data_IF_396284100244
#
_entry.id   IF_396284100244
#
_cell.length_a   1.000
_cell.length_b   1.000
_cell.length_c   1.000
_cell.angle_alpha   90.00
_cell.angle_beta   90.00
_cell.angle_gamma   90.00
#
_symmetry.space_group_name_H-M   'P 1'
#
loop_
_entity.id
_entity.type
_entity.pdbx_description
1 polymer ?
#
# COMPACT_ATOMS: atom_id res chain seq x y z
N UNK A 1 66.03 33.68 0.48
CA UNK A 1 64.51 34.07 1.20
C UNK A 1 64.08 33.36 0.09
N UNK A 2 63.57 32.04 0.27
CA UNK A 2 62.06 31.81 1.02
C UNK A 2 60.90 32.90 0.59
N UNK A 3 59.57 32.77 0.14
CA UNK A 3 59.13 31.63 0.08
C UNK A 3 57.42 31.36 -0.96
N UNK A 4 56.95 30.58 -1.51
CA UNK A 4 55.84 30.03 -1.28
C UNK A 4 54.49 30.61 -2.23
N UNK A 5 54.10 30.10 -3.48
CA UNK A 5 53.06 29.91 -3.23
C UNK A 5 51.97 30.64 -3.40
N UNK A 6 51.66 30.05 -4.88
CA UNK A 6 49.88 29.60 -5.22
C UNK A 6 49.00 30.43 -5.08
N UNK A 7 47.85 31.24 -5.89
CA UNK A 7 46.50 31.10 -6.19
C UNK A 7 45.68 31.27 -7.47
N UNK A 8 45.15 30.13 -8.18
CA UNK A 8 44.53 29.59 -8.97
C UNK A 8 42.87 30.24 -8.56
N UNK A 9 42.73 30.69 -9.25
CA UNK A 9 41.19 31.48 -9.20
C UNK A 9 40.27 31.50 -10.01
N UNK A 10 39.83 30.60 -11.04
CA UNK A 10 38.86 30.61 -12.13
C UNK A 10 37.72 30.94 -11.30
N UNK A 11 36.86 32.58 -11.21
CA UNK A 11 36.12 32.70 -10.76
C UNK A 11 34.72 32.07 -12.30
N UNK A 12 34.37 30.88 -12.01
CA UNK A 12 33.32 29.98 -12.48
C UNK A 12 32.31 30.86 -11.77
N UNK A 13 31.18 32.07 -12.32
CA UNK A 13 29.81 32.00 -12.11
C UNK A 13 29.01 30.66 -11.75
N UNK A 14 28.73 30.31 -10.52
CA UNK A 14 27.84 29.39 -10.92
C UNK A 14 26.53 29.95 -10.83
N UNK A 15 25.98 29.70 -11.81
CA UNK A 15 24.54 29.87 -11.98
C UNK A 15 23.82 29.48 -11.08
N UNK A 16 23.24 30.01 -10.41
CA UNK A 16 22.15 29.20 -9.35
C UNK A 16 20.66 28.82 -9.90
N UNK A 17 20.68 27.74 -11.11
CA UNK A 17 19.25 27.76 -10.99
C UNK A 17 18.74 27.24 -10.66
N UNK A 18 17.76 28.01 -9.79
CA UNK A 18 16.88 28.36 -8.99
C UNK A 18 15.63 27.56 -9.96
N UNK A 19 15.23 26.65 -9.27
CA UNK A 19 14.17 25.88 -9.70
C UNK A 19 13.06 25.82 -9.74
N UNK A 20 12.60 27.10 -10.13
CA UNK A 20 10.88 28.05 -9.76
C UNK A 20 9.99 26.54 -9.98
N UNK A 21 9.64 25.91 -8.50
CA UNK A 21 9.08 25.21 -8.15
C UNK A 21 7.48 25.25 -9.18
N UNK A 22 7.14 24.77 -9.94
CA UNK A 22 6.24 24.77 -10.95
C UNK A 22 5.12 24.67 -10.38
N UNK A 23 3.81 25.60 -10.38
CA UNK A 23 2.95 25.83 -9.69
C UNK A 23 1.87 24.86 -10.20
N UNK A 24 0.97 23.55 -8.98
CA UNK A 24 0.87 22.68 -9.13
C UNK A 24 -0.50 22.74 -9.90
N UNK A 25 -0.60 21.93 -11.08
CA UNK A 25 -1.58 21.99 -11.74
C UNK A 25 -3.43 22.66 -11.08
N UNK A 26 -4.31 23.42 -11.19
CA UNK A 26 -5.50 23.11 -10.15
C UNK A 26 -6.75 22.46 -10.95
N UNK A 27 -7.25 21.17 -10.29
CA UNK A 27 -7.67 20.29 -11.54
C UNK A 27 -9.49 20.29 -10.78
N UNK A 28 -9.60 21.21 -9.35
CA UNK A 28 -10.75 21.52 -9.28
C UNK A 28 -11.67 19.46 -9.03
N UNK A 29 -13.00 19.78 -8.68
CA UNK A 29 -13.52 18.90 -9.17
C UNK A 29 -13.42 17.61 -9.63
N UNK A 30 -12.51 17.62 -11.22
CA UNK A 30 -12.17 16.46 -12.23
C UNK A 30 -10.86 15.91 -10.42
N UNK A 31 -10.60 16.48 -10.06
CA UNK A 31 -9.74 15.27 -8.71
C UNK A 31 -10.22 14.60 -8.37
N UNK A 32 -11.54 14.87 -7.69
CA UNK A 32 -12.13 14.23 -6.62
C UNK A 32 -12.45 13.11 -7.37
N UNK A 33 -13.52 13.51 -8.69
CA UNK A 33 -13.89 12.33 -9.56
C UNK A 33 -12.83 11.53 -9.98
N UNK A 34 -11.56 11.89 -10.30
CA UNK A 34 -10.40 10.72 -10.22
C UNK A 34 -9.91 10.32 -9.22
N UNK A 35 -10.09 10.46 -8.25
CA UNK A 35 -10.14 9.71 -6.68
C UNK A 35 -10.97 8.66 -6.73
N UNK A 36 -12.37 9.02 -7.43
CA UNK A 36 -13.03 8.16 -7.30
C UNK A 36 -13.07 6.83 -8.13
N UNK A 37 -13.06 7.25 -9.47
CA UNK A 37 -12.45 6.22 -10.48
C UNK A 37 -11.08 5.63 -9.96
N UNK A 38 -10.37 5.72 -9.72
CA UNK A 38 -9.38 5.24 -9.58
C UNK A 38 -9.52 3.81 -8.02
N UNK A 39 -10.85 4.39 -7.36
CA UNK A 39 -10.62 3.51 -6.09
C UNK A 39 -11.71 2.08 -6.35
N UNK A 40 -12.48 2.77 -7.75
CA UNK A 40 -13.33 1.88 -8.09
C UNK A 40 -13.90 0.92 -9.60
N UNK A 41 -12.08 1.44 -10.19
CA UNK A 41 -11.77 0.21 -11.27
C UNK A 41 -10.95 -0.24 -11.51
N UNK A 42 -11.30 -1.05 -10.50
CA UNK A 42 -9.96 -2.41 -10.07
C UNK A 42 -10.72 -3.58 -11.03
N UNK A 43 -9.47 -4.18 -11.62
CA UNK A 43 -9.97 -5.52 -12.73
C UNK A 43 -9.62 -6.47 -12.27
N UNK A 44 -9.70 -7.73 -12.42
CA UNK A 44 -9.32 -8.74 -11.91
C UNK A 44 -7.63 -9.42 -12.51
N UNK A 45 -7.00 -9.31 -12.19
CA UNK A 45 -5.30 -9.86 -12.46
C UNK A 45 -5.41 -11.21 -13.10
N UNK A 46 -4.21 -11.55 -13.59
CA UNK A 46 -4.00 -12.66 -14.43
C UNK A 46 -4.25 -13.91 -13.07
N UNK A 47 -3.67 -15.23 -13.96
CA UNK A 47 -4.20 -16.01 -13.07
C UNK A 47 -2.90 -16.37 -12.40
N UNK A 48 -2.68 -16.93 -11.00
CA UNK A 48 -1.38 -17.16 -10.37
C UNK A 48 -0.91 -18.05 -10.32
N UNK A 49 -1.35 -18.88 -10.79
CA UNK A 49 -0.91 -20.52 -11.85
C UNK A 49 0.15 -20.95 -10.56
N UNK A 50 -0.41 -21.08 -9.36
CA UNK A 50 0.36 -21.63 -8.46
C UNK A 50 -0.03 -23.07 -8.18
N UNK A 51 0.44 -23.97 -7.58
CA UNK A 51 0.31 -25.48 -6.86
C UNK A 51 -1.03 -25.32 -5.91
N UNK A 52 -1.75 -24.05 -5.44
CA UNK A 52 -2.77 -24.17 -4.49
C UNK A 52 -3.85 -24.34 -5.66
N UNK A 53 -3.59 -23.88 -6.84
CA UNK A 53 -4.85 -23.78 -8.17
C UNK A 53 -5.95 -22.96 -7.28
N UNK A 54 -5.89 -22.06 -6.70
CA UNK A 54 -6.38 -20.89 -6.54
C UNK A 54 -7.18 -20.20 -7.06
N UNK A 55 -7.68 -19.90 -8.66
CA UNK A 55 -8.29 -19.41 -9.32
C UNK A 55 -8.70 -20.84 -10.08
N UNK A 56 -9.05 -22.12 -10.04
CA UNK A 56 -9.79 -23.29 -10.28
C UNK A 56 -10.72 -23.20 -8.77
N UNK A 57 -10.40 -23.55 -7.51
CA UNK A 57 -10.80 -23.09 -6.17
C UNK A 57 -11.82 -21.91 -6.25
N UNK A 58 -11.93 -20.89 -7.04
CA UNK A 58 -12.54 -19.82 -6.71
C UNK A 58 -12.54 -19.33 -7.90
N UNK A 59 -14.32 -19.74 -8.15
CA UNK A 59 -14.73 -19.96 -9.65
C UNK A 59 -15.13 -18.25 -10.14
N UNK A 60 -15.42 -18.35 -11.46
CA UNK A 60 -14.76 -17.04 -12.08
C UNK A 60 -16.13 -16.01 -11.68
N UNK A 61 -17.00 -16.60 -11.11
CA UNK A 61 -18.21 -15.41 -11.09
C UNK A 61 -18.28 -14.94 -9.96
N UNK A 62 -17.57 -15.91 -8.76
CA UNK A 62 -17.59 -15.67 -7.63
C UNK A 62 -15.88 -14.25 -7.28
N UNK A 63 -15.13 -14.42 -8.16
CA UNK A 63 -14.31 -13.16 -8.36
C UNK A 63 -14.88 -12.18 -9.01
N UNK A 64 -15.80 -12.11 -9.97
CA UNK A 64 -16.29 -10.99 -10.21
C UNK A 64 -17.26 -10.57 -9.44
N UNK A 65 -17.86 -10.95 -8.85
CA UNK A 65 -18.52 -11.05 -7.31
C UNK A 65 -17.67 -9.78 -6.95
N UNK A 66 -16.65 -10.84 -6.03
CA UNK A 66 -16.05 -10.37 -5.06
C UNK A 66 -15.18 -8.72 -5.23
N UNK A 67 -14.84 -8.76 -6.81
CA UNK A 67 -14.06 -7.51 -7.32
C UNK A 67 -15.25 -6.60 -7.41
N UNK A 68 -17.07 -6.75 -7.71
CA UNK A 68 -17.84 -5.49 -7.95
C UNK A 68 -18.49 -5.01 -6.44
N UNK A 69 -18.29 -6.18 -5.58
CA UNK A 69 -18.16 -5.71 -4.07
C UNK A 69 -17.14 -4.86 -3.89
N UNK A 70 -15.71 -5.05 -3.79
CA UNK A 70 -14.96 -4.28 -3.58
C UNK A 70 -14.51 -2.61 -4.44
N UNK A 71 -15.35 -2.48 -5.42
CA UNK A 71 -15.57 -1.42 -6.35
C UNK A 71 -16.55 -0.76 -6.10
N UNK A 72 -17.38 -1.34 -5.40
CA UNK A 72 -18.81 -0.51 -4.50
C UNK A 72 -18.52 0.02 -3.03
N UNK A 73 -16.95 -0.10 -2.96
CA UNK A 73 -16.47 0.45 -1.24
C UNK A 73 -16.46 2.05 -1.61
N UNK A 74 -16.57 2.74 -0.88
CA UNK A 74 -16.68 4.02 -0.75
C UNK A 74 -15.42 4.84 -0.29
N UNK A 75 -14.97 4.26 0.38
CA UNK A 75 -13.43 4.91 0.77
C UNK A 75 -12.22 4.06 0.77
N UNK A 76 -11.30 4.70 0.78
CA UNK A 76 -9.85 3.96 0.66
C UNK A 76 -9.69 2.86 2.31
N UNK A 77 -10.38 3.98 3.43
CA UNK A 77 -10.66 3.05 4.89
C UNK A 77 -11.68 2.02 4.76
N UNK A 78 -12.41 1.80 3.65
CA UNK A 78 -13.68 0.47 4.05
C UNK A 78 -13.05 -0.42 3.34
N UNK A 79 -12.14 -0.65 2.07
CA UNK A 79 -11.64 -1.05 1.12
C UNK A 79 -10.34 -1.99 2.12
N UNK A 80 -9.33 -1.06 2.58
CA UNK A 80 -8.10 -1.25 3.56
C UNK A 80 -8.90 -2.63 4.97
N UNK A 81 -10.10 -1.89 4.87
CA UNK A 81 -10.60 -2.60 6.70
C UNK A 81 -11.21 -3.91 6.27
N UNK A 82 -11.47 -4.37 4.92
CA UNK A 82 -12.03 -5.30 4.29
C UNK A 82 -10.88 -6.29 3.84
N UNK A 83 -9.66 -5.96 2.82
CA UNK A 83 -8.29 -6.56 3.14
C UNK A 83 -8.04 -6.89 3.80
N UNK A 84 -7.76 -6.39 5.16
CA UNK A 84 -7.02 -6.48 6.36
C UNK A 84 -7.94 -7.76 6.96
N UNK A 85 -9.41 -7.77 6.95
CA UNK A 85 -10.19 -8.96 7.69
C UNK A 85 -9.75 -9.94 6.90
N UNK A 86 -9.50 -9.96 5.47
CA UNK A 86 -8.90 -11.65 4.68
C UNK A 86 -7.71 -11.31 5.08
N UNK A 87 -6.52 -10.79 5.96
CA UNK A 87 -5.39 -11.14 6.13
C UNK A 87 -5.27 -11.55 7.35
N UNK A 88 -4.30 -12.99 7.82
CA UNK A 88 -4.23 -13.25 8.78
C UNK A 88 -2.43 -13.35 9.29
N UNK A 89 -2.09 -12.64 10.21
CA UNK A 89 -0.79 -12.53 10.49
C UNK A 89 -0.52 -13.47 11.48
N UNK A 90 1.05 -14.23 10.61
CA UNK A 90 1.04 -15.78 11.90
C UNK A 90 2.34 -15.67 11.72
N UNK A 91 2.83 -15.59 13.39
CA UNK A 91 3.69 -15.87 13.91
C UNK A 91 5.16 -17.02 13.72
N UNK A 92 5.93 -16.72 13.40
CA UNK A 92 7.41 -17.59 12.71
C UNK A 92 7.84 -18.44 13.93
N UNK A 93 7.47 -19.72 13.70
CA UNK A 93 7.42 -20.43 15.57
C UNK A 93 9.13 -20.89 15.14
N UNK A 94 9.55 -21.40 14.35
CA UNK A 94 10.81 -21.82 13.49
C UNK A 94 11.20 -21.43 12.76
N UNK A 95 12.90 -21.21 12.93
CA UNK A 95 13.46 -20.91 11.52
C UNK A 95 14.42 -22.24 11.43
N UNK A 96 15.16 -21.86 10.46
CA UNK A 96 16.21 -22.26 9.85
C UNK A 96 17.36 -21.90 9.49
N UNK A 97 17.94 -20.81 9.69
CA UNK A 97 18.82 -19.80 8.97
C UNK A 97 19.91 -20.66 8.50
N UNK A 98 20.61 -20.68 7.23
CA UNK A 98 21.60 -20.87 6.56
C UNK A 98 22.73 -20.25 6.62
N UNK A 99 22.75 -18.64 7.54
CA UNK A 99 23.77 -17.94 7.51
C UNK A 99 23.47 -17.13 9.01
N UNK A 100 24.58 -16.63 9.99
CA UNK A 100 24.36 -15.97 10.42
C UNK A 100 23.36 -14.76 11.05
N UNK A 101 22.37 -14.91 12.02
CA UNK A 101 21.39 -14.01 12.86
C UNK A 101 21.91 -12.40 11.78
N UNK A 102 23.06 -12.13 11.84
CA UNK A 102 23.39 -10.35 11.94
C UNK A 102 23.24 -10.32 10.42
N UNK A 103 23.74 -11.24 9.62
CA UNK A 103 23.72 -11.23 7.81
C UNK A 103 22.37 -11.41 6.99
N UNK A 104 21.77 -12.54 7.96
CA UNK A 104 20.83 -12.86 7.60
C UNK A 104 18.95 -11.83 7.95
N UNK A 105 18.93 -11.47 6.41
CA UNK A 105 17.47 -10.53 6.22
C UNK A 105 16.22 -11.73 7.03
N UNK A 106 15.81 -12.10 7.79
CA UNK A 106 15.45 -12.88 8.03
C UNK A 106 14.07 -12.39 8.04
N UNK A 107 13.00 -12.87 7.65
CA UNK A 107 11.55 -12.03 8.15
C UNK A 107 10.79 -12.29 9.46
N UNK A 108 9.96 -11.58 9.73
CA UNK A 108 9.73 -11.67 11.71
C UNK A 108 8.16 -12.41 11.48
N UNK A 109 7.53 -12.02 10.17
CA UNK A 109 6.26 -12.65 10.31
C UNK A 109 5.60 -13.32 8.89
N UNK A 110 4.63 -14.23 8.82
CA UNK A 110 4.17 -14.70 7.44
C UNK A 110 2.94 -14.45 7.43
N UNK A 111 2.25 -14.89 6.17
CA UNK A 111 0.51 -14.29 6.54
C UNK A 111 -0.18 -15.00 5.51
N UNK A 112 -1.32 -15.80 5.91
CA UNK A 112 -2.07 -16.21 5.10
C UNK A 112 -3.13 -15.18 4.48
N UNK A 113 -3.53 -15.42 3.31
CA UNK A 113 -4.88 -14.78 2.61
C UNK A 113 -5.69 -15.63 2.81
N UNK A 114 -6.99 -15.52 2.65
CA UNK A 114 -8.58 -15.94 2.21
C UNK A 114 -9.59 -14.81 1.50
N UNK A 115 -10.08 -16.03 0.93
CA UNK A 115 -11.59 -15.22 0.27
C UNK A 115 -12.33 -15.58 0.71
N UNK A 116 -13.68 -14.84 0.63
CA UNK A 116 -15.28 -15.44 1.08
C UNK A 116 -16.09 -14.71 0.23
N UNK A 117 -16.70 -16.09 -0.19
CA UNK A 117 -17.49 -15.93 -1.47
C UNK A 117 -18.93 -17.05 -0.71
N UNK A 118 -20.18 -16.29 -1.65
CA UNK A 118 -21.57 -17.06 -1.32
C UNK A 118 -21.55 -17.81 -2.62
N UNK A 119 -21.40 -19.30 -1.72
CA UNK A 119 -22.88 -20.46 -3.46
C UNK A 119 -24.33 -20.17 -2.54
N UNK A 120 -24.90 -21.11 -3.41
CA UNK A 120 -26.38 -21.05 -3.40
C UNK A 120 -26.98 -21.36 -2.22
N UNK A 121 -26.29 -22.18 -1.96
CA UNK A 121 -26.37 -23.02 0.02
C UNK A 121 -25.41 -22.85 1.10
N UNK A 122 -23.94 -22.05 0.74
CA UNK A 122 -23.43 -21.81 2.06
C UNK A 122 -22.21 -20.59 1.65
N UNK A 123 -21.82 -19.86 2.67
CA UNK A 123 -20.50 -18.92 2.69
C UNK A 123 -19.11 -19.94 2.95
N UNK A 124 -18.26 -20.08 1.81
CA UNK A 124 -17.21 -20.50 1.49
C UNK A 124 -16.17 -19.22 2.02
N UNK A 125 -15.27 -19.89 2.66
CA UNK A 125 -13.75 -19.66 2.91
C UNK A 125 -12.39 -20.21 2.50
N UNK A 126 -12.42 -19.42 1.53
CA UNK A 126 -10.56 -20.68 1.00
C UNK A 126 -9.04 -19.54 1.33
N UNK A 127 -8.16 -20.31 1.54
CA UNK A 127 -7.01 -19.98 1.72
C UNK A 127 -6.20 -20.04 0.37
N UNK A 128 -5.55 -18.63 -0.26
CA UNK A 128 -5.56 -18.41 -1.46
C UNK A 128 -4.06 -17.90 -1.86
N UNK A 129 -3.30 -18.24 -2.38
CA UNK A 129 -1.50 -17.21 -2.22
C UNK A 129 -1.37 -16.05 -2.62
N UNK A 130 -0.51 -15.15 -2.28
CA UNK A 130 -0.36 -13.87 -2.45
C UNK A 130 -0.52 -13.38 -3.79
N UNK A 131 -0.04 -13.96 -4.83
CA UNK A 131 -0.31 -13.72 -5.95
C UNK A 131 -1.83 -13.44 -6.69
N UNK A 132 -2.60 -14.59 -6.23
CA UNK A 132 -3.99 -14.87 -6.17
C UNK A 132 -4.72 -13.97 -6.02
N UNK A 133 -4.41 -13.45 -4.11
CA UNK A 133 -5.40 -12.30 -3.33
C UNK A 133 -5.01 -10.66 -3.88
N UNK A 134 -4.25 -10.55 -4.76
CA UNK A 134 -3.43 -9.43 -5.67
C UNK A 134 -4.27 -9.01 -6.72
N UNK A 135 -4.55 -10.23 -7.59
CA UNK A 135 -5.00 -11.00 -8.92
C UNK A 135 -6.47 -10.42 -8.40
N UNK A 136 -7.39 -11.30 -7.59
CA UNK A 136 -8.42 -11.59 -7.23
C UNK A 136 -9.43 -10.01 -6.91
N UNK A 137 -8.44 -9.48 -6.25
CA UNK A 137 -9.30 -7.43 -5.77
C UNK A 137 -8.59 -6.93 -6.93
N UNK A 138 -7.48 -6.95 -7.84
CA UNK A 138 -6.81 -6.18 -8.48
C UNK A 138 -6.39 -5.10 -7.73
N UNK A 139 -5.71 -5.33 -7.33
CA UNK A 139 -4.63 -4.24 -5.98
C UNK A 139 -3.38 -4.83 -6.36
N UNK A 140 -2.49 -3.48 -6.09
CA UNK A 140 -0.51 -3.78 -6.24
C UNK A 140 -0.14 -4.48 -5.05
N UNK A 141 1.25 -5.15 -5.16
CA UNK A 141 2.33 -5.16 -4.33
C UNK A 141 2.16 -4.35 -3.11
N UNK A 142 2.58 -2.83 -3.64
CA UNK A 142 2.57 -1.54 -2.49
C UNK A 142 1.30 -1.39 -1.56
N UNK A 143 0.05 -2.22 -1.94
CA UNK A 143 -1.09 -1.97 -1.41
C UNK A 143 -1.23 -2.78 -0.42
N UNK A 144 -0.70 -4.27 -0.46
CA UNK A 144 -1.03 -5.51 -0.09
C UNK A 144 0.37 -5.42 1.04
N UNK A 145 1.81 -4.62 1.00
CA UNK A 145 2.90 -4.53 1.83
C UNK A 145 2.13 -3.09 2.83
N UNK A 146 1.83 -2.40 2.66
CA UNK A 146 0.66 -0.80 3.73
C UNK A 146 0.00 -1.94 4.31
N UNK A 147 -0.46 -2.71 4.43
CA UNK A 147 -1.59 -3.69 5.00
C UNK A 147 -0.51 -4.39 5.77
N UNK A 148 -0.03 -5.30 5.67
CA UNK A 148 0.68 -5.94 6.30
C UNK A 148 1.71 -5.36 7.19
N UNK A 149 2.20 -4.01 7.05
CA UNK A 149 3.06 -3.42 7.87
C UNK A 149 1.88 -3.12 9.07
N UNK A 150 1.24 -2.54 8.61
CA UNK A 150 0.02 -1.50 9.74
C UNK A 150 -0.23 -2.86 10.56
N UNK A 151 -1.20 -4.35 10.05
CA UNK A 151 -1.23 -5.07 10.48
C UNK A 151 -0.46 -5.75 11.56
N UNK A 152 1.02 -5.85 10.94
CA UNK A 152 2.21 -6.19 12.02
C UNK A 152 2.41 -5.19 12.92
N UNK A 153 1.95 -3.68 12.76
CA UNK A 153 2.66 -2.90 13.90
C UNK A 153 1.39 -2.85 15.09
N UNK A 154 0.43 -2.43 14.21
CA UNK A 154 -1.06 -2.39 15.35
C UNK A 154 -1.71 -3.12 15.40
N UNK A 155 -1.78 -4.12 14.47
CA UNK A 155 -3.22 -5.32 14.39
C UNK A 155 -4.61 -4.48 13.95
N UNK A 156 -4.39 -3.30 13.68
CA UNK A 156 -5.63 -2.49 12.79
C UNK A 156 -5.00 -1.96 11.35
N UNK A 157 -6.41 -1.82 10.47
CA UNK A 157 -6.51 -1.33 9.10
C UNK A 157 -5.60 -0.03 9.46
N UNK A 158 -5.04 0.54 8.26
CA UNK A 158 -4.42 1.84 8.07
C UNK A 158 -4.94 2.76 7.63
N UNK A 159 -5.37 3.78 8.42
CA UNK A 159 -6.48 5.07 7.78
C UNK A 159 -5.59 5.51 7.00
N UNK A 160 -6.25 6.52 5.86
CA UNK A 160 -5.94 7.81 5.12
C UNK A 160 -5.29 8.62 5.33
N UNK A 161 -3.70 8.62 5.54
CA UNK A 161 -3.24 9.73 6.51
C UNK A 161 -3.19 11.11 5.22
N UNK A 162 -3.20 11.21 4.17
CA UNK A 162 -2.94 11.85 2.99
C UNK A 162 -3.57 13.63 3.64
N UNK A 163 -2.78 14.27 3.50
CA UNK A 163 -2.90 15.71 3.76
C UNK A 163 -2.81 16.16 5.66
N UNK A 164 -2.35 14.96 6.31
CA UNK A 164 -2.16 15.32 7.46
C UNK A 164 -0.31 15.28 8.11
N UNK A 165 -0.11 15.99 7.19
CA UNK A 165 1.75 16.13 7.12
C UNK A 165 1.96 16.96 8.42
N UNK A 166 2.88 17.43 9.16
CA UNK A 166 3.27 18.00 9.78
C UNK A 166 4.11 19.36 9.61
N UNK A 167 4.76 18.80 8.72
CA UNK A 167 5.58 20.03 8.00
C UNK A 167 5.03 20.92 7.23
N UNK A 168 3.80 21.46 7.14
CA UNK A 168 3.60 22.38 7.19
C UNK A 168 3.92 23.69 8.19
N UNK A 169 3.86 24.69 7.69
CA UNK A 169 4.42 25.77 8.91
C UNK A 169 3.93 26.57 9.19
N UNK A 170 2.19 26.60 9.27
CA UNK A 170 1.49 27.20 9.38
C UNK A 170 -0.07 25.95 10.09
N UNK A 171 0.08 24.83 10.48
CA UNK A 171 -0.91 23.96 10.92
C UNK A 171 -1.37 24.38 12.14
N UNK A 172 -2.70 24.87 12.25
CA UNK A 172 -3.28 25.29 13.50
C UNK A 172 -3.54 23.40 14.66
N UNK A 173 -2.99 23.26 15.67
CA UNK A 173 -3.08 22.34 16.51
C UNK A 173 -4.43 22.14 17.21
N UNK A 174 -4.81 20.75 16.45
CA UNK A 174 -6.10 19.97 16.80
C UNK A 174 -6.87 20.88 17.86
N UNK A 175 -6.14 20.89 19.17
CA UNK A 175 -6.84 21.30 20.63
C UNK A 175 -7.45 22.71 20.00
N UNK A 176 -6.77 23.62 19.60
CA UNK A 176 -7.19 24.89 18.87
C UNK A 176 -8.52 24.65 18.49
N UNK A 177 -9.10 24.11 17.55
CA UNK A 177 -10.38 23.42 16.72
C UNK A 177 -11.35 23.21 17.61
N UNK A 178 -10.69 22.39 18.74
CA UNK A 178 -12.12 21.23 19.07
C UNK A 178 -12.84 22.81 20.44
N UNK A 179 -11.93 23.98 20.39
CA UNK A 179 -12.57 24.67 21.33
C UNK A 179 -13.57 26.29 21.12
N UNK A 180 -14.54 26.19 19.79
CA UNK A 180 -15.08 26.50 19.03
C UNK A 180 -16.41 26.06 18.66
#
# INVERSE_FOLDING_TARGET
>A
MNTENNSSGNESEVVSRQNESKKRKKYGRMRDVMKKIRLQSHEVGANCNCRKQCFQNVPEEARKTILKNFNAMTSINEQNSYLCGLITVLLIRRRRPRKDEDVANLRSSAYSYRVRFRTDNSLQEINICRQAFMSVHGIKKNKLEILQKSLKMTGVAPKDKRGENKNHPRKFDAHVLAAI
#
